data_IF_627645169130
#
_entry.id   IF_627645169130
#
_cell.length_a   1.000
_cell.length_b   1.000
_cell.length_c   1.000
_cell.angle_alpha   90.00
_cell.angle_beta   90.00
_cell.angle_gamma   90.00
#
_symmetry.space_group_name_H-M   'P 1'
#
loop_
_entity.id
_entity.type
_entity.pdbx_description
1 polymer ?
#
# COMPACT_ATOMS: atom_id res chain seq x y z
N UNK A 1 -0.92 -13.67 29.33
CA UNK A 1 -2.45 -13.77 29.54
C UNK A 1 -2.94 -13.03 29.03
N UNK A 2 -3.48 -12.36 27.97
CA UNK A 2 -4.79 -11.73 27.91
C UNK A 2 -5.38 -11.78 26.53
N UNK A 3 -6.16 -13.22 26.61
CA UNK A 3 -6.87 -13.20 24.77
C UNK A 3 -7.95 -12.38 24.77
N UNK A 4 -8.14 -12.34 24.21
CA UNK A 4 -9.55 -11.83 22.77
C UNK A 4 -10.30 -11.29 23.57
N UNK A 5 -10.66 -9.73 23.00
CA UNK A 5 -11.97 -8.95 22.90
C UNK A 5 -12.67 -8.78 21.90
N UNK A 6 -11.86 -9.60 20.87
CA UNK A 6 -12.61 -9.42 19.29
C UNK A 6 -13.38 -10.41 18.74
N UNK A 7 -13.16 -11.78 20.00
CA UNK A 7 -14.15 -12.93 19.36
C UNK A 7 -15.89 -13.17 19.68
N UNK A 8 -16.72 -11.69 19.73
CA UNK A 8 -17.88 -12.13 20.12
C UNK A 8 -18.68 -11.87 18.68
N UNK A 9 -18.34 -11.53 17.68
CA UNK A 9 -19.02 -10.92 16.14
C UNK A 9 -18.38 -12.39 14.95
N UNK A 10 -17.07 -12.37 14.85
CA UNK A 10 -16.51 -13.42 13.57
C UNK A 10 -16.75 -14.82 14.08
N UNK A 11 -17.18 -15.15 15.17
CA UNK A 11 -17.53 -17.14 15.69
C UNK A 11 -18.88 -17.23 14.68
N UNK A 12 -19.86 -16.19 14.32
CA UNK A 12 -20.94 -16.84 13.83
C UNK A 12 -20.75 -16.89 12.73
N UNK A 13 -20.52 -16.61 11.33
CA UNK A 13 -19.86 -16.80 10.20
C UNK A 13 -20.40 -17.99 9.86
N UNK A 14 -20.92 -18.63 8.83
CA UNK A 14 -21.10 -19.94 8.43
C UNK A 14 -19.70 -20.24 7.97
N UNK A 15 -19.30 -21.75 7.97
CA UNK A 15 -18.03 -21.83 7.70
C UNK A 15 -17.78 -21.76 6.38
N UNK A 16 -19.00 -22.22 5.28
CA UNK A 16 -19.32 -21.95 4.16
C UNK A 16 -18.91 -20.38 3.33
N UNK A 17 -19.53 -19.72 4.16
CA UNK A 17 -19.08 -17.94 3.87
C UNK A 17 -17.89 -17.71 4.24
N UNK A 18 -17.20 -17.96 5.34
CA UNK A 18 -15.60 -17.82 5.18
C UNK A 18 -14.76 -18.69 4.42
N UNK A 19 -15.32 -20.01 3.55
CA UNK A 19 -14.06 -20.32 2.35
C UNK A 19 -14.76 -19.86 1.28
N UNK A 20 -15.77 -18.87 0.81
CA UNK A 20 -16.06 -18.59 -0.29
C UNK A 20 -15.25 -17.32 -0.01
N UNK A 21 -15.24 -16.10 0.83
CA UNK A 21 -14.11 -14.98 1.37
C UNK A 21 -12.93 -15.35 1.17
N UNK A 22 -12.57 -16.43 1.55
CA UNK A 22 -10.76 -16.96 1.37
C UNK A 22 -10.32 -17.13 -0.09
N UNK A 23 -11.69 -18.05 -0.84
CA UNK A 23 -10.98 -18.17 -2.04
C UNK A 23 -11.53 -17.16 -2.82
N UNK A 24 -11.90 -15.77 -3.33
CA UNK A 24 -12.58 -14.67 -3.26
C UNK A 24 -11.06 -13.95 -3.22
N UNK A 25 -10.09 -13.81 -1.69
CA UNK A 25 -9.15 -12.91 -1.61
C UNK A 25 -8.11 -13.71 -1.92
N UNK A 26 -8.05 -14.80 -2.23
CA UNK A 26 -7.07 -15.49 -3.43
C UNK A 26 -7.01 -15.43 -4.84
N UNK A 27 -7.96 -15.46 -5.45
CA UNK A 27 -8.41 -15.30 -6.66
C UNK A 27 -7.85 -13.63 -6.59
N UNK A 28 -8.35 -12.86 -5.84
CA UNK A 28 -8.01 -11.20 -6.38
C UNK A 28 -6.59 -11.17 -6.11
N UNK A 29 -5.74 -11.88 -5.35
CA UNK A 29 -4.57 -11.77 -5.24
C UNK A 29 -3.33 -12.46 -6.17
N UNK A 30 -4.11 -13.42 -6.64
CA UNK A 30 -3.43 -14.70 -7.84
C UNK A 30 -3.40 -13.65 -9.26
N UNK A 31 -4.10 -12.48 -9.41
CA UNK A 31 -4.12 -11.70 -10.79
C UNK A 31 -3.82 -11.99 -11.94
N UNK A 32 -4.33 -13.19 -12.37
CA UNK A 32 -4.76 -13.79 -13.74
C UNK A 32 -5.40 -12.73 -14.46
N UNK A 33 -4.45 -12.57 -15.45
CA UNK A 33 -5.75 -11.33 -16.43
C UNK A 33 -6.17 -12.72 -17.54
N UNK A 34 -7.24 -11.73 -18.05
CA UNK A 34 -8.80 -12.32 -18.76
C UNK A 34 -8.13 -11.78 -20.08
N UNK A 35 -8.67 -10.42 -20.15
CA UNK A 35 -8.49 -9.54 -21.18
C UNK A 35 -8.60 -7.82 -20.59
N UNK A 36 -7.84 -7.57 -21.16
CA UNK A 36 -8.59 -5.60 -21.01
C UNK A 36 -8.58 -5.29 -19.98
N UNK A 37 -6.98 -6.01 -19.24
CA UNK A 37 -6.85 -5.69 -17.64
C UNK A 37 -7.91 -6.15 -16.58
N UNK A 38 -8.98 -6.30 -16.94
CA UNK A 38 -9.77 -7.92 -16.35
C UNK A 38 -9.25 -9.10 -15.63
N UNK A 39 -9.05 -8.86 -14.60
CA UNK A 39 -8.37 -10.40 -13.96
C UNK A 39 -9.46 -11.62 -13.41
N UNK A 40 -9.24 -12.45 -13.04
CA UNK A 40 -10.35 -13.67 -12.55
C UNK A 40 -10.72 -12.87 -11.34
N UNK A 41 -10.06 -12.22 -10.30
CA UNK A 41 -10.44 -11.60 -8.89
C UNK A 41 -11.28 -10.98 -9.46
N UNK A 42 -11.87 -10.04 -10.38
CA UNK A 42 -12.13 -8.73 -10.52
C UNK A 42 -13.85 -9.44 -10.72
N UNK A 43 -13.73 -10.79 -11.78
CA UNK A 43 -15.03 -11.59 -11.72
C UNK A 43 -15.51 -12.08 -10.97
N UNK A 44 -14.77 -12.78 -9.57
CA UNK A 44 -15.10 -13.33 -8.25
C UNK A 44 -15.85 -11.92 -7.55
N UNK A 45 -15.35 -10.71 -7.23
CA UNK A 45 -15.71 -9.67 -6.69
C UNK A 45 -16.80 -9.03 -7.65
N UNK A 46 -17.17 -8.96 -8.72
CA UNK A 46 -18.29 -8.29 -9.30
C UNK A 46 -19.37 -9.39 -8.70
N UNK A 47 -19.13 -10.96 -8.81
CA UNK A 47 -20.21 -11.90 -8.29
C UNK A 47 -20.91 -11.80 -7.02
N UNK A 48 -19.92 -11.07 -5.90
CA UNK A 48 -20.09 -10.93 -4.66
C UNK A 48 -20.31 -9.41 -4.74
N UNK A 49 -20.64 -8.79 -5.55
CA UNK A 49 -21.10 -6.85 -5.38
C UNK A 49 -22.03 -7.18 -3.78
N UNK A 50 -23.29 -7.96 -4.37
CA UNK A 50 -24.49 -7.61 -3.57
C UNK A 50 -24.01 -8.27 -1.72
N UNK A 51 -22.90 -8.65 -1.35
CA UNK A 51 -22.21 -9.10 -0.48
C UNK A 51 -21.67 -8.20 0.03
N UNK A 52 -20.19 -7.56 -0.33
CA UNK A 52 -19.37 -6.62 -0.13
C UNK A 52 -19.53 -5.32 -0.37
N UNK A 53 -20.54 -4.93 -1.26
CA UNK A 53 -20.80 -3.53 -1.36
C UNK A 53 -21.96 -2.64 -0.14
N UNK A 54 -22.69 -3.68 0.45
CA UNK A 54 -23.25 -2.97 1.96
C UNK A 54 -21.98 -2.92 3.13
N UNK A 55 -21.08 -4.47 2.87
CA UNK A 55 -20.09 -4.17 4.01
C UNK A 55 -19.45 -3.17 4.00
N UNK A 56 -19.31 -3.11 2.92
CA UNK A 56 -17.78 -1.84 2.09
C UNK A 56 -18.48 -0.26 2.47
N UNK A 57 -19.57 -0.27 1.82
CA UNK A 57 -20.08 0.93 2.17
C UNK A 57 -21.06 2.01 3.85
N UNK A 58 -20.59 0.46 4.71
CA UNK A 58 -20.86 1.38 6.34
C UNK A 58 -19.13 1.93 6.65
N UNK A 59 -18.19 1.56 6.01
CA UNK A 59 -16.83 1.94 6.44
C UNK A 59 -16.92 3.13 6.57
N UNK A 60 -16.16 4.00 7.52
CA UNK A 60 -16.10 5.39 7.38
C UNK A 60 -14.71 5.90 6.03
N UNK A 61 -15.17 6.40 4.93
CA UNK A 61 -14.36 7.40 3.93
C UNK A 61 -14.43 6.03 2.79
N UNK A 62 -15.42 4.95 3.09
CA UNK A 62 -15.46 3.96 1.68
C UNK A 62 -16.31 4.57 1.07
N UNK A 63 -17.70 5.51 1.11
CA UNK A 63 -18.24 6.05 -0.23
C UNK A 63 -17.57 6.83 -0.72
N UNK A 64 -16.64 7.74 -0.12
CA UNK A 64 -15.77 8.66 -0.46
C UNK A 64 -15.03 8.17 -1.62
N UNK A 65 -13.91 6.96 -1.09
CA UNK A 65 -13.07 6.41 -1.90
C UNK A 65 -14.08 5.89 -3.67
N UNK A 66 -15.24 5.09 -2.92
CA UNK A 66 -15.64 4.68 -4.35
C UNK A 66 -16.42 5.76 -5.42
N UNK A 67 -17.04 6.83 -4.71
CA UNK A 67 -17.47 8.13 -5.84
C UNK A 67 -16.53 8.53 -6.21
N UNK A 68 -14.79 9.06 -5.85
CA UNK A 68 -13.66 9.26 -6.45
C UNK A 68 -13.31 8.17 -7.21
N UNK A 69 -13.17 7.10 -7.30
CA UNK A 69 -13.16 5.94 -8.34
C UNK A 69 -14.41 6.36 -9.57
N UNK A 70 -15.28 6.35 -9.29
CA UNK A 70 -16.31 6.18 -10.38
C UNK A 70 -16.39 7.47 -11.11
N UNK A 71 -15.80 8.78 -10.11
CA UNK A 71 -15.44 9.93 -10.61
C UNK A 71 -14.64 10.12 -11.86
N UNK A 72 -13.29 9.06 -11.26
CA UNK A 72 -12.11 9.17 -11.93
C UNK A 72 -12.52 8.37 -13.33
N UNK A 73 -13.07 7.59 -13.21
CA UNK A 73 -13.72 6.62 -14.83
C UNK A 73 -14.40 7.23 -15.31
N UNK A 74 -15.36 8.23 -14.95
CA UNK A 74 -16.64 9.54 -16.14
C UNK A 74 -15.26 10.32 -16.43
N UNK A 75 -14.66 11.29 -15.54
CA UNK A 75 -13.43 12.04 -16.21
C UNK A 75 -12.38 11.56 -17.39
N UNK A 76 -12.25 10.52 -16.98
CA UNK A 76 -11.08 9.68 -18.09
C UNK A 76 -11.69 9.37 -19.06
N UNK A 77 -13.06 9.02 -19.09
CA UNK A 77 -13.94 8.96 -20.54
C UNK A 77 -14.14 10.61 -21.04
N UNK A 78 -14.43 11.10 -20.30
CA UNK A 78 -14.39 12.69 -20.84
C UNK A 78 -13.46 13.69 -21.08
N UNK A 79 -12.31 13.15 -20.47
CA UNK A 79 -10.96 13.64 -20.97
C UNK A 79 -10.37 12.94 -22.41
N UNK A 80 -10.94 11.78 -22.44
CA UNK A 80 -10.58 11.00 -23.97
C UNK A 80 -11.09 11.67 -25.09
N UNK A 81 -12.71 11.84 -24.46
CA UNK A 81 -13.65 12.55 -26.07
C UNK A 81 -12.82 13.90 -26.22
N UNK A 82 -12.58 14.58 -25.21
CA UNK A 82 -11.87 16.38 -25.01
C UNK A 82 -10.58 16.22 -25.64
N UNK A 83 -10.00 15.35 -25.34
CA UNK A 83 -8.31 15.25 -26.55
C UNK A 83 -8.48 14.35 -27.70
N UNK A 84 -9.30 14.15 -28.09
CA UNK A 84 -9.47 13.13 -29.55
C UNK A 84 -9.52 14.14 -30.60
N UNK A 85 -9.72 15.52 -30.76
CA UNK A 85 -9.36 16.44 -31.19
C UNK A 85 -7.80 16.73 -32.04
N UNK A 86 -6.68 16.51 -30.62
CA UNK A 86 -4.96 16.54 -31.17
C UNK A 86 -4.33 15.21 -30.79
N UNK A 87 -5.35 14.00 -29.88
CA UNK A 87 -4.99 13.11 -30.13
C UNK A 87 -5.49 11.37 -30.59
N UNK A 88 -4.69 10.60 -30.89
CA UNK A 88 -5.51 9.40 -31.52
C UNK A 88 -5.83 8.92 -30.12
N UNK A 89 -7.41 8.09 -30.04
CA UNK A 89 -8.00 7.37 -28.69
C UNK A 89 -7.72 5.79 -29.15
N UNK A 90 -7.98 4.86 -28.23
CA UNK A 90 -8.18 3.73 -27.81
C UNK A 90 -8.79 3.15 -26.58
N UNK A 91 -9.95 2.42 -27.42
CA UNK A 91 -10.94 2.05 -26.66
C UNK A 91 -10.54 0.54 -25.40
N UNK A 92 -9.66 0.22 -26.61
CA UNK A 92 -8.72 -0.66 -25.55
C UNK A 92 -8.08 -0.15 -24.14
N UNK A 93 -7.52 0.66 -24.36
CA UNK A 93 -6.35 1.44 -23.21
C UNK A 93 -7.72 2.04 -22.10
N UNK A 94 -8.53 2.91 -22.85
CA UNK A 94 -9.83 3.25 -21.87
C UNK A 94 -10.56 2.29 -20.82
N UNK A 95 -10.86 1.29 -21.57
CA UNK A 95 -11.51 -0.01 -20.93
C UNK A 95 -10.14 -0.72 -19.73
N UNK A 96 -9.07 -0.85 -20.34
CA UNK A 96 -8.04 -1.92 -18.78
C UNK A 96 -8.19 -0.61 -18.26
N UNK A 97 -7.57 0.71 -18.20
CA UNK A 97 -7.67 1.71 -17.53
C UNK A 97 -9.23 2.07 -15.74
N UNK A 98 -9.96 1.62 -17.28
CA UNK A 98 -11.18 1.79 -16.00
C UNK A 98 -11.59 0.43 -15.25
N UNK A 99 -11.23 -0.59 -16.22
CA UNK A 99 -11.02 -1.79 -15.18
C UNK A 99 -10.09 -2.04 -14.11
N UNK A 100 -9.41 -1.22 -14.26
CA UNK A 100 -7.83 -1.38 -13.32
C UNK A 100 -8.74 -0.84 -11.80
N UNK A 101 -9.07 0.52 -11.87
CA UNK A 101 -9.20 1.74 -10.55
C UNK A 101 -11.00 1.01 -10.16
N UNK A 102 -11.56 0.36 -10.88
CA UNK A 102 -12.65 -0.19 -10.64
C UNK A 102 -12.65 -2.03 -10.02
N UNK A 103 -11.55 -2.57 -11.01
CA UNK A 103 -10.78 -3.46 -9.74
C UNK A 103 -10.67 -3.69 -8.75
N UNK A 104 -9.91 -1.98 -8.26
CA UNK A 104 -8.99 -2.26 -7.66
C UNK A 104 -10.31 -2.17 -5.92
N UNK A 105 -11.31 -0.80 -6.57
CA UNK A 105 -12.26 -0.76 -5.37
C UNK A 105 -13.22 -2.04 -5.20
N UNK A 106 -13.30 -3.11 -6.40
CA UNK A 106 -14.15 -3.95 -5.96
C UNK A 106 -13.53 -5.06 -5.20
N UNK A 107 -11.81 -5.39 -5.50
CA UNK A 107 -10.96 -5.81 -4.55
C UNK A 107 -11.13 -5.53 -3.21
N UNK A 108 -10.66 -4.05 -2.73
CA UNK A 108 -10.55 -3.64 -1.60
C UNK A 108 -12.16 -3.84 -0.88
N UNK A 109 -13.48 -3.99 -1.18
CA UNK A 109 -14.21 -4.23 -1.29
C UNK A 109 -14.95 -5.71 -0.73
N UNK A 110 -14.19 -6.57 -1.28
CA UNK A 110 -14.44 -8.01 -0.74
C UNK A 110 -13.07 -8.22 0.47
N UNK A 111 -12.08 -7.30 0.19
CA UNK A 111 -11.07 -7.54 1.69
C UNK A 111 -12.03 -6.78 2.91
N UNK A 112 -12.54 -5.58 2.36
CA UNK A 112 -13.08 -5.17 3.89
C UNK A 112 -14.48 -6.17 4.13
N UNK A 113 -15.11 -6.82 3.21
CA UNK A 113 -15.72 -7.82 3.91
C UNK A 113 -15.90 -8.99 4.25
N UNK A 114 -14.77 -8.97 3.75
CA UNK A 114 -14.39 -10.75 4.71
C UNK A 114 -13.35 -10.52 6.00
N UNK A 115 -13.20 -9.25 6.18
CA UNK A 115 -12.70 -8.95 7.28
C UNK A 115 -13.85 -9.03 8.06
N UNK A 116 -14.91 -8.94 7.79
CA UNK A 116 -16.51 -9.06 8.57
C UNK A 116 -16.54 -10.22 9.04
N UNK A 117 -16.00 -11.40 8.85
CA UNK A 117 -15.74 -13.20 8.81
C UNK A 117 -14.86 -13.39 9.56
N UNK A 118 -14.02 -12.75 9.56
CA UNK A 118 -12.57 -13.43 9.66
C UNK A 118 -11.01 -12.67 10.53
N UNK A 119 -11.01 -13.05 11.08
CA UNK A 119 -9.68 -12.13 11.71
C UNK A 119 -8.84 -11.54 10.58
N UNK A 120 -8.50 -10.25 10.49
CA UNK A 120 -7.42 -9.61 9.64
C UNK A 120 -6.40 -10.18 9.30
N UNK A 121 -5.48 -10.98 9.88
CA UNK A 121 -4.23 -11.95 10.04
C UNK A 121 -4.56 -13.04 9.22
N UNK A 122 -6.09 -13.28 9.33
CA UNK A 122 -6.49 -14.54 8.07
C UNK A 122 -7.15 -14.40 7.18
N UNK A 123 -7.14 -13.01 6.79
CA UNK A 123 -7.63 -11.94 5.61
C UNK A 123 -6.25 -11.99 4.86
N UNK A 124 -4.88 -11.48 5.57
CA UNK A 124 -3.54 -11.35 4.73
C UNK A 124 -2.99 -12.58 4.82
N UNK A 125 -3.14 -13.93 5.38
CA UNK A 125 -2.89 -15.04 5.09
C UNK A 125 -3.17 -14.99 3.68
N UNK A 126 -4.82 -15.22 3.64
CA UNK A 126 -5.15 -16.09 2.14
C UNK A 126 -4.70 -14.75 1.08
N UNK A 127 -4.50 -13.66 1.44
CA UNK A 127 -3.97 -12.63 -0.16
C UNK A 127 -2.66 -13.21 -0.18
N UNK A 128 -1.62 -13.43 0.63
CA UNK A 128 -0.42 -13.65 0.36
C UNK A 128 0.06 -14.85 -0.03
N UNK A 129 -1.25 -16.13 0.28
CA UNK A 129 -1.38 -17.35 -0.29
C UNK A 129 -1.46 -16.77 -2.07
N UNK A 130 -2.95 -16.06 -2.26
CA UNK A 130 -2.73 -15.86 -3.63
C UNK A 130 -1.63 -15.16 -4.64
N UNK A 131 -1.05 -14.05 -3.49
CA UNK A 131 -0.37 -13.56 -4.48
C UNK A 131 1.54 -14.56 -4.57
N UNK A 132 1.42 -15.66 -4.15
CA UNK A 132 2.38 -16.60 -3.98
C UNK A 132 2.11 -17.26 -5.19
N UNK A 133 0.85 -18.39 -4.89
CA UNK A 133 -0.01 -18.39 -6.46
C UNK A 133 0.27 -17.96 -7.87
N UNK A 134 0.24 -16.67 -7.58
CA UNK A 134 0.11 -16.05 -8.43
C UNK A 134 1.73 -15.41 -9.21
N UNK A 135 2.68 -16.03 -8.39
CA UNK A 135 4.41 -16.30 -8.98
C UNK A 135 4.16 -16.74 -10.46
N UNK A 136 4.46 -15.60 -11.58
CA UNK A 136 4.59 -16.58 -12.96
C UNK A 136 6.06 -16.54 -13.35
N UNK A 137 6.81 -17.69 -13.48
CA UNK A 137 8.05 -18.07 -13.56
C UNK A 137 8.45 -17.83 -14.99
N UNK A 138 7.19 -17.68 -15.97
CA UNK A 138 7.32 -17.31 -17.25
C UNK A 138 7.66 -16.03 -18.09
N UNK A 139 7.63 -15.25 -17.25
CA UNK A 139 8.04 -13.69 -17.22
C UNK A 139 9.13 -13.71 -17.76
N UNK A 140 9.66 -12.75 -18.76
CA UNK A 140 10.89 -11.92 -19.29
C UNK A 140 11.71 -11.66 -18.18
N UNK A 141 11.25 -10.56 -16.98
CA UNK A 141 11.82 -10.35 -15.72
C UNK A 141 12.20 -11.17 -14.81
N UNK A 142 11.45 -12.28 -14.38
CA UNK A 142 11.43 -12.92 -13.90
C UNK A 142 12.73 -14.06 -13.88
N UNK A 143 13.46 -14.18 -15.11
CA UNK A 143 14.60 -14.75 -15.49
C UNK A 143 15.75 -14.16 -15.02
N UNK A 144 15.71 -12.77 -14.62
CA UNK A 144 16.78 -11.60 -15.14
C UNK A 144 16.83 -11.73 -13.29
N UNK A 145 15.88 -12.07 -12.76
CA UNK A 145 16.21 -11.68 -10.87
C UNK A 145 14.75 -12.16 -10.42
N UNK A 146 14.64 -13.74 -10.53
CA UNK A 146 13.29 -13.80 -9.52
C UNK A 146 12.87 -13.50 -8.20
N UNK A 147 13.88 -13.41 -7.77
CA UNK A 147 13.82 -12.55 -6.20
C UNK A 147 13.15 -11.19 -6.41
N UNK A 148 13.82 -10.58 -6.97
CA UNK A 148 13.15 -9.27 -7.40
C UNK A 148 11.69 -8.96 -7.85
N UNK A 149 12.00 -9.79 -9.18
CA UNK A 149 10.50 -9.50 -9.61
C UNK A 149 9.23 -10.75 -9.55
N UNK A 150 9.78 -11.34 -8.81
CA UNK A 150 8.48 -12.69 -8.53
C UNK A 150 8.33 -12.60 -6.89
N UNK A 151 9.36 -13.28 -6.31
CA UNK A 151 9.42 -13.73 -4.71
C UNK A 151 8.93 -12.61 -3.32
N UNK A 152 9.85 -11.31 -4.11
CA UNK A 152 10.08 -10.81 -2.45
C UNK A 152 8.62 -10.38 -1.89
N UNK A 153 8.00 -9.39 -2.95
CA UNK A 153 7.01 -8.96 -2.43
C UNK A 153 5.75 -10.36 -1.57
N UNK A 154 5.21 -11.08 -2.79
CA UNK A 154 4.64 -12.00 -2.07
C UNK A 154 4.80 -12.85 -1.24
N UNK A 155 6.35 -13.30 -1.02
CA UNK A 155 7.18 -13.99 0.10
C UNK A 155 6.90 -12.81 1.52
N UNK A 156 7.20 -11.36 1.47
CA UNK A 156 7.21 -10.48 2.29
C UNK A 156 5.62 -10.55 3.42
N UNK A 157 4.85 -10.39 2.00
CA UNK A 157 3.39 -10.39 2.77
C UNK A 157 3.03 -11.70 2.93
N UNK A 158 2.93 -12.68 3.15
CA UNK A 158 3.25 -14.58 3.45
C UNK A 158 3.49 -14.23 4.65
N UNK A 159 4.27 -14.19 5.03
CA UNK A 159 5.73 -14.44 6.23
C UNK A 159 5.31 -13.44 7.10
N UNK A 160 4.80 -12.07 6.58
CA UNK A 160 4.60 -11.00 7.43
C UNK A 160 3.11 -11.60 8.07
N UNK A 161 2.11 -12.33 7.21
CA UNK A 161 1.02 -12.89 7.69
C UNK A 161 0.72 -13.60 8.35
N UNK A 162 1.58 -14.53 8.37
CA UNK A 162 1.45 -15.48 9.38
C UNK A 162 2.50 -15.39 10.38
N UNK A 163 3.42 -14.42 10.48
CA UNK A 163 3.84 -13.99 11.76
C UNK A 163 2.93 -13.14 12.90
N UNK A 164 1.70 -12.25 12.12
CA UNK A 164 1.10 -11.63 12.53
C UNK A 164 -0.25 -12.63 13.19
N UNK A 165 -0.32 -13.96 12.49
CA UNK A 165 -1.71 -14.98 12.89
C UNK A 165 -0.79 -15.69 14.32
N UNK A 166 0.50 -15.60 13.79
CA UNK A 166 1.43 -16.25 15.51
C UNK A 166 0.90 -15.36 16.88
N UNK A 167 0.88 -14.51 16.87
CA UNK A 167 0.58 -13.51 17.87
C UNK A 167 2.06 -13.20 18.41
N UNK A 168 3.00 -13.73 18.08
CA UNK A 168 4.47 -13.64 18.79
C UNK A 168 5.26 -12.08 17.61
N UNK A 169 5.44 -11.35 18.70
CA UNK A 169 6.13 -10.27 17.64
C UNK A 169 7.48 -10.57 17.64
N UNK A 170 8.23 -11.29 18.11
CA UNK A 170 9.48 -11.75 17.68
C UNK A 170 9.48 -12.37 16.34
N UNK A 171 8.30 -13.30 16.54
CA UNK A 171 8.56 -13.90 14.68
C UNK A 171 8.75 -12.77 14.04
N UNK A 172 7.65 -11.96 14.00
CA UNK A 172 7.69 -10.69 13.08
C UNK A 172 9.19 -10.18 12.77
N UNK A 173 10.11 -9.56 13.94
CA UNK A 173 11.25 -9.44 13.89
C UNK A 173 12.47 -10.53 12.85
N UNK A 174 12.28 -11.69 13.45
CA UNK A 174 13.16 -12.22 12.60
C UNK A 174 12.52 -12.64 11.25
N UNK A 175 11.46 -12.72 11.02
CA UNK A 175 11.06 -12.59 9.51
C UNK A 175 11.50 -11.25 8.94
N UNK A 176 10.92 -10.48 9.81
CA UNK A 176 11.86 -9.16 8.72
C UNK A 176 13.63 -8.80 8.55
N UNK A 177 14.11 -9.55 9.33
CA UNK A 177 15.68 -9.71 9.26
C UNK A 177 16.04 -10.83 8.23
N UNK A 178 15.17 -11.80 7.95
CA UNK A 178 15.28 -12.25 7.10
C UNK A 178 15.20 -12.21 5.58
N UNK A 179 14.22 -11.35 5.64
CA UNK A 179 13.45 -10.24 4.55
C UNK A 179 14.63 -9.69 3.79
N UNK A 180 15.27 -8.44 5.10
CA UNK A 180 16.32 -7.90 4.99
C UNK A 180 17.87 -8.44 4.10
N UNK A 181 17.97 -8.91 4.94
CA UNK A 181 19.20 -9.85 4.49
C UNK A 181 19.38 -10.39 3.11
N UNK A 182 17.57 -11.27 2.40
CA UNK A 182 17.75 -11.65 1.16
C UNK A 182 17.37 -10.53 0.29
N UNK A 183 16.55 -9.23 0.41
CA UNK A 183 16.65 -7.78 -0.07
C UNK A 183 17.84 -7.02 -0.65
N UNK A 184 18.96 -7.48 0.63
CA UNK A 184 20.72 -6.75 0.70
C UNK A 184 21.32 -7.36 -0.44
N UNK A 185 20.77 -8.96 -0.53
CA UNK A 185 22.17 -9.69 -1.52
C UNK A 185 21.66 -9.93 -2.51
N UNK A 186 20.40 -9.99 -3.22
CA UNK A 186 19.38 -9.52 -4.10
C UNK A 186 18.97 -8.28 -4.93
N UNK A 187 19.88 -7.54 -4.88
CA UNK A 187 19.71 -5.93 -5.80
C UNK A 187 18.58 -4.77 -5.99
N UNK A 188 17.92 -5.39 -4.57
CA UNK A 188 16.71 -5.01 -4.71
C UNK A 188 16.78 -3.41 -3.49
N UNK A 189 17.11 -2.58 -3.64
CA UNK A 189 17.27 -1.79 -2.81
C UNK A 189 16.60 -0.32 -2.30
N UNK A 190 15.38 -1.11 -2.89
CA UNK A 190 14.30 0.05 -2.19
C UNK A 190 13.11 -0.64 -1.38
N UNK A 191 13.66 -2.26 -1.77
CA UNK A 191 13.09 -3.47 -0.50
C UNK A 191 13.60 -3.11 0.34
N UNK A 192 15.43 -3.26 0.52
CA UNK A 192 15.34 -3.73 1.67
C UNK A 192 15.62 -1.67 2.52
N UNK A 193 15.41 -0.90 1.68
CA UNK A 193 14.94 0.42 2.49
C UNK A 193 13.31 0.40 3.32
N UNK A 194 12.83 -0.19 2.29
CA UNK A 194 11.31 0.09 3.25
C UNK A 194 11.42 -1.21 4.73
N UNK A 195 11.91 -2.32 4.02
CA UNK A 195 11.89 -3.32 5.18
C UNK A 195 12.44 -3.22 6.41
N UNK A 196 13.83 -2.14 6.04
CA UNK A 196 14.60 -1.64 6.95
C UNK A 196 13.60 -0.53 8.19
N UNK A 197 13.17 0.16 7.40
CA UNK A 197 12.31 1.38 7.71
C UNK A 197 10.85 0.18 9.07
N UNK A 198 10.65 -0.19 8.09
CA UNK A 198 9.30 -1.58 9.13
C UNK A 198 10.34 -2.29 10.02
N UNK A 199 11.24 -2.88 10.27
CA UNK A 199 11.84 -3.18 11.21
C UNK A 199 12.26 -2.19 12.24
N UNK A 200 12.35 -1.55 11.79
CA UNK A 200 12.55 0.05 12.88
C UNK A 200 11.53 0.50 13.64
N UNK A 201 10.46 0.73 12.57
CA UNK A 201 9.12 0.61 13.36
C UNK A 201 8.44 -0.47 14.35
N UNK A 202 8.93 -1.35 13.95
CA UNK A 202 8.33 -2.49 14.52
C UNK A 202 9.13 -2.73 15.96
N UNK A 203 10.69 -2.36 15.97
CA UNK A 203 11.61 -2.63 17.08
C UNK A 203 11.19 -1.65 18.40
N UNK A 204 10.49 0.08 17.36
CA UNK A 204 10.25 1.10 18.27
C UNK A 204 9.17 0.76 19.39
N UNK A 205 8.03 -0.34 18.67
CA UNK A 205 6.59 -0.67 19.45
C UNK A 205 6.85 -1.63 20.34
N UNK A 206 8.29 -2.02 20.70
CA UNK A 206 8.45 -3.25 21.22
C UNK A 206 8.93 -2.47 23.06
N UNK A 207 8.96 -1.33 22.79
CA UNK A 207 9.58 -0.48 24.02
C UNK A 207 8.45 -0.58 24.88
N UNK A 208 8.20 -0.49 26.34
CA UNK A 208 7.71 -0.15 27.08
C UNK A 208 6.30 1.27 26.99
N UNK A 209 5.48 0.94 27.47
CA UNK A 209 4.15 2.17 27.25
C UNK A 209 4.99 3.26 28.06
N UNK A 210 5.50 4.28 27.58
CA UNK A 210 5.43 5.59 28.48
C UNK A 210 4.11 6.36 28.38
N UNK A 211 2.87 6.34 29.29
CA UNK A 211 1.91 7.02 28.87
C UNK A 211 1.29 8.28 27.74
N UNK A 212 1.90 8.86 26.62
CA UNK A 212 1.54 9.59 26.25
C UNK A 212 1.26 9.37 24.51
N UNK A 213 -0.37 9.31 24.77
CA UNK A 213 -0.80 9.15 23.13
C UNK A 213 0.34 10.24 21.72
N UNK A 214 0.80 9.75 21.51
CA UNK A 214 1.87 10.40 20.24
C UNK A 214 0.75 11.29 19.07
N UNK A 215 0.94 12.30 19.00
CA UNK A 215 0.06 12.75 18.11
C UNK A 215 0.62 12.37 16.34
N UNK A 216 -0.52 12.25 15.66
CA UNK A 216 -0.10 11.78 14.17
C UNK A 216 0.96 12.17 13.45
N UNK A 217 0.96 13.74 13.69
CA UNK A 217 2.09 14.72 12.93
C UNK A 217 3.45 14.08 13.56
N UNK A 218 3.72 13.72 15.21
CA UNK A 218 4.94 13.26 15.81
C UNK A 218 4.93 11.47 14.88
N UNK A 219 4.35 10.91 14.57
CA UNK A 219 4.07 9.71 14.18
C UNK A 219 4.98 10.06 12.43
N UNK A 220 4.17 11.13 11.86
CA UNK A 220 4.66 11.47 10.76
C UNK A 220 6.48 12.02 10.57
N UNK A 221 6.64 12.72 11.70
CA UNK A 221 7.71 13.19 11.95
C UNK A 221 8.83 12.29 12.14
N UNK A 222 8.34 11.29 12.95
CA UNK A 222 9.12 10.12 13.22
C UNK A 222 9.61 9.42 12.14
N UNK A 223 8.38 8.49 11.87
CA UNK A 223 8.63 8.09 10.07
C UNK A 223 9.23 8.54 8.90
N UNK A 224 9.62 9.89 8.93
CA UNK A 224 10.02 10.72 7.70
C UNK A 224 11.32 10.70 8.45
N UNK A 225 11.80 11.46 9.71
CA UNK A 225 13.21 11.24 10.09
C UNK A 225 13.81 9.81 9.85
N UNK A 226 13.14 8.78 10.09
CA UNK A 226 13.70 7.43 10.03
C UNK A 226 13.87 7.14 8.42
N UNK A 227 12.87 7.53 7.69
CA UNK A 227 13.30 7.67 6.51
C UNK A 227 14.33 7.90 6.05
N UNK A 228 15.00 9.68 6.44
CA UNK A 228 15.77 10.14 5.84
C UNK A 228 17.24 9.40 6.80
N UNK A 229 17.14 8.76 7.54
CA UNK A 229 18.06 8.25 8.10
C UNK A 229 18.86 6.58 7.78
N UNK A 230 17.56 5.72 7.38
CA UNK A 230 17.65 4.72 6.57
C UNK A 230 18.49 5.23 4.93
N UNK A 231 17.71 6.50 4.43
CA UNK A 231 17.89 6.39 3.14
C UNK A 231 19.83 7.36 2.92
N UNK A 232 20.27 7.96 3.67
CA UNK A 232 21.67 8.39 4.42
C UNK A 232 22.90 7.62 4.42
N UNK A 233 21.72 5.84 5.48
CA UNK A 233 22.74 5.24 6.04
C UNK A 233 22.89 3.86 4.57
N UNK A 234 22.10 3.76 3.84
CA UNK A 234 21.54 2.98 2.97
C UNK A 234 23.19 3.63 1.66
N UNK A 235 22.53 4.92 1.58
CA UNK A 235 23.32 5.45 0.33
C UNK A 235 25.34 5.32 0.64
N UNK A 236 25.18 5.61 2.08
CA UNK A 236 26.55 5.61 2.69
C UNK A 236 27.15 4.20 2.36
N UNK A 237 26.71 2.83 2.59
CA UNK A 237 26.43 1.68 2.39
C UNK A 237 27.26 1.20 1.21
N UNK A 238 26.14 2.04 -0.06
CA UNK A 238 26.36 1.38 -1.21
C UNK A 238 27.46 2.35 -1.86
N UNK A 239 28.13 3.61 -1.28
CA UNK A 239 28.99 4.35 -1.75
C UNK A 239 30.56 3.16 -1.12
N UNK A 240 30.65 3.07 0.15
CA UNK A 240 31.61 1.86 0.60
C UNK A 240 31.58 1.10 -0.16
N UNK A 241 30.77 0.58 -1.18
CA UNK A 241 30.61 -0.71 -1.54
C UNK A 241 29.94 -2.31 -1.23
N UNK A 242 29.74 -1.98 0.28
CA UNK A 242 29.15 -2.82 0.80
C UNK A 242 27.82 -3.73 0.45
N UNK A 243 27.32 -2.79 -0.73
CA UNK A 243 26.25 -3.55 -1.39
C UNK A 243 26.67 -3.70 -2.71
N UNK A 244 27.78 -4.02 -2.94
CA UNK A 244 28.53 -4.80 -4.17
C UNK A 244 28.74 -3.62 -5.59
N UNK A 245 30.40 -3.73 -5.97
CA UNK A 245 30.61 -2.39 -7.24
C UNK A 245 30.23 -2.45 -7.82
N UNK A 246 29.27 -3.04 -8.64
CA UNK A 246 28.36 -2.66 -9.79
C UNK A 246 27.50 -1.49 -9.17
N UNK A 247 26.79 -1.79 -7.85
CA UNK A 247 25.42 -0.52 -7.18
C UNK A 247 26.66 0.40 -6.84
N UNK A 248 27.68 0.70 -5.91
CA UNK A 248 28.30 1.56 -6.46
C UNK A 248 28.57 2.93 -7.51
N UNK A 249 29.13 2.12 -8.28
CA UNK A 249 29.52 2.52 -9.96
C UNK A 249 27.99 3.44 -10.20
N UNK A 250 26.87 2.47 -9.99
CA UNK A 250 25.42 3.57 -10.81
C UNK A 250 25.10 4.39 -10.08
N UNK A 251 25.29 4.31 -8.78
CA UNK A 251 25.08 5.57 -7.32
C UNK A 251 26.12 6.55 -7.63
N UNK A 252 27.10 6.33 -7.73
CA UNK A 252 28.12 7.38 -8.27
C UNK A 252 27.96 8.24 -9.34
N UNK A 253 27.61 7.60 -10.87
CA UNK A 253 27.19 8.36 -11.81
C UNK A 253 25.65 8.61 -11.62
N UNK A 254 25.00 8.42 -10.96
CA UNK A 254 23.81 9.29 -10.99
C UNK A 254 23.46 10.33 -9.52
N UNK A 255 24.75 10.32 -8.53
CA UNK A 255 25.38 11.51 -8.32
C UNK A 255 25.96 12.60 -9.01
N UNK A 256 26.99 12.26 -9.89
CA UNK A 256 27.72 13.12 -10.71
C UNK A 256 27.06 13.78 -11.42
N UNK A 257 25.71 12.89 -12.47
CA UNK A 257 24.97 13.57 -13.33
C UNK A 257 23.97 14.09 -12.94
N UNK A 258 23.50 13.88 -11.93
CA UNK A 258 22.14 14.83 -11.63
C UNK A 258 21.58 15.20 -9.95
N UNK A 259 23.03 15.08 -9.39
CA UNK A 259 23.10 15.66 -8.34
C UNK A 259 22.38 15.11 -6.96
N UNK A 260 21.72 14.05 -7.39
CA UNK A 260 21.01 13.61 -5.98
C UNK A 260 20.59 11.89 -7.04
N UNK A 261 20.43 11.02 -6.48
CA UNK A 261 20.23 9.44 -6.47
C UNK A 261 18.90 9.35 -6.72
N UNK A 262 17.79 10.04 -5.72
CA UNK A 262 16.50 10.36 -6.27
C UNK A 262 16.52 10.57 -7.74
N UNK A 263 16.78 11.95 -7.78
CA UNK A 263 16.83 12.74 -9.71
C UNK A 263 17.16 11.56 -10.23
N UNK A 264 18.65 11.41 -9.91
CA UNK A 264 18.77 10.76 -11.24
C UNK A 264 18.78 9.27 -11.30
N UNK A 265 17.85 8.42 -10.23
CA UNK A 265 17.17 7.19 -10.25
C UNK A 265 16.33 7.61 -11.07
N UNK A 266 15.37 8.34 -11.00
CA UNK A 266 13.89 8.68 -11.55
C UNK A 266 13.76 9.70 -12.71
N UNK A 267 14.43 9.72 -13.62
CA UNK A 267 13.93 10.48 -14.96
C UNK A 267 12.47 10.31 -14.82
N UNK A 268 12.11 9.98 -15.00
CA UNK A 268 10.11 10.05 -15.58
C UNK A 268 9.66 11.35 -14.02
N UNK A 269 10.55 11.62 -13.19
CA UNK A 269 9.82 12.72 -12.38
C UNK A 269 9.72 14.13 -13.52
N UNK A 270 10.91 14.59 -14.08
CA UNK A 270 11.06 14.92 -15.39
C UNK A 270 10.09 15.25 -15.98
N UNK A 271 9.81 13.80 -16.64
CA UNK A 271 8.90 13.94 -18.05
C UNK A 271 7.89 14.71 -16.98
N UNK A 272 7.04 14.13 -15.59
CA UNK A 272 5.53 13.76 -15.62
C UNK A 272 6.03 15.59 -15.01
N UNK A 273 6.71 16.27 -14.85
CA UNK A 273 6.29 17.34 -14.63
C UNK A 273 6.40 18.32 -15.99
N UNK A 274 7.39 18.11 -16.36
CA UNK A 274 6.90 18.84 -18.21
C UNK A 274 5.81 18.74 -19.09
N UNK A 275 5.01 17.20 -18.07
CA UNK A 275 3.59 16.95 -18.90
C UNK A 275 2.89 17.98 -18.13
N UNK A 276 2.97 18.06 -16.97
CA UNK A 276 1.68 18.65 -16.20
C UNK A 276 1.24 19.87 -16.42
N UNK A 277 2.77 20.79 -16.65
CA UNK A 277 3.32 22.31 -16.73
C UNK A 277 2.40 22.37 -18.33
N UNK A 278 2.65 21.23 -19.46
CA UNK A 278 2.31 21.68 -20.71
C UNK A 278 0.66 21.54 -20.69
N UNK A 279 0.04 20.27 -20.15
CA UNK A 279 -1.52 19.41 -19.85
C UNK A 279 -1.65 19.60 -18.74
N UNK A 280 -2.08 20.05 -17.53
CA UNK A 280 -2.22 19.83 -16.72
C UNK A 280 -3.75 19.35 -16.00
N UNK A 281 -4.82 19.51 -17.44
CA UNK A 281 -5.68 18.55 -16.78
C UNK A 281 -5.91 16.95 -17.13
N UNK A 282 -4.72 16.64 -17.43
CA UNK A 282 -4.41 15.28 -17.77
C UNK A 282 -5.07 14.83 -19.77
N UNK A 283 -4.78 13.95 -19.73
CA UNK A 283 -5.06 13.04 -21.42
C UNK A 283 -6.06 12.36 -21.27
N UNK A 284 -6.60 11.83 -20.85
CA UNK A 284 -7.68 10.45 -20.94
C UNK A 284 -7.12 9.26 -20.24
N UNK A 285 -8.37 8.30 -19.97
CA UNK A 285 -8.12 7.07 -19.96
C UNK A 285 -7.75 6.15 -20.99
N UNK A 286 -7.85 6.66 -22.54
CA UNK A 286 -8.00 5.80 -23.58
C UNK A 286 -7.66 6.72 -24.76
N UNK A 287 -6.57 7.85 -24.17
CA UNK A 287 -5.75 8.91 -25.17
C UNK A 287 -4.29 8.49 -25.43
N UNK A 288 -3.97 8.21 -26.52
CA UNK A 288 -2.60 7.96 -26.99
C UNK A 288 -1.45 8.95 -27.15
N UNK A 289 -0.65 8.78 -26.13
CA UNK A 289 0.43 10.05 -26.58
C UNK A 289 1.25 9.95 -27.83
N UNK A 290 1.36 11.37 -28.17
CA UNK A 290 1.74 11.75 -29.72
C UNK A 290 3.06 11.75 -29.64
N UNK A 291 3.56 13.03 -30.82
CA UNK A 291 4.92 12.91 -30.53
C UNK A 291 5.35 14.11 -29.84
N UNK A 292 4.45 15.32 -29.83
CA UNK A 292 4.66 16.27 -29.08
C UNK A 292 5.11 16.21 -27.53
N UNK A 293 3.81 15.18 -26.94
CA UNK A 293 3.79 14.76 -25.79
C UNK A 293 5.45 14.04 -25.39
N UNK A 294 5.79 13.01 -26.23
CA UNK A 294 6.71 12.48 -26.35
C UNK A 294 8.29 13.44 -25.80
N UNK A 295 8.08 14.29 -26.83
CA UNK A 295 9.23 15.62 -26.59
C UNK A 295 9.11 16.39 -25.97
N UNK A 296 7.67 16.80 -24.90
CA UNK A 296 8.14 17.33 -23.59
C UNK A 296 8.47 16.90 -22.52
N UNK A 297 8.16 15.51 -22.49
CA UNK A 297 8.40 14.53 -21.61
C UNK A 297 10.70 14.59 -21.95
N UNK A 298 10.52 14.25 -22.93
CA UNK A 298 11.95 14.52 -23.45
C UNK A 298 12.92 15.81 -22.67
N UNK A 299 12.32 16.78 -23.06
CA UNK A 299 12.87 17.93 -22.62
C UNK A 299 13.36 17.63 -20.68
N UNK A 300 11.87 17.26 -20.43
CA UNK A 300 11.73 17.06 -18.83
C UNK A 300 13.18 16.41 -18.26
N UNK A 301 12.96 15.06 -19.08
CA UNK A 301 14.47 14.52 -18.76
C UNK A 301 15.68 14.92 -18.71
N UNK A 302 15.62 15.56 -19.53
CA UNK A 302 17.16 16.14 -20.16
C UNK A 302 17.43 17.21 -19.65
N UNK A 303 16.07 17.93 -18.88
CA UNK A 303 16.77 19.17 -17.68
C UNK A 303 17.11 18.40 -16.13
N UNK A 304 17.04 17.01 -15.94
CA UNK A 304 17.66 16.67 -15.25
C UNK A 304 19.11 15.55 -15.12
N UNK A 305 19.57 16.33 -16.76
CA UNK A 305 20.86 15.66 -16.66
C UNK A 305 20.76 14.53 -17.24
N UNK A 306 19.42 13.53 -17.78
CA UNK A 306 19.44 12.40 -18.28
C UNK A 306 19.44 12.23 -19.60
N UNK A 307 20.42 11.46 -20.54
CA UNK A 307 19.72 11.19 -21.74
C UNK A 307 18.09 10.33 -22.34
N UNK A 308 17.60 10.89 -22.48
CA UNK A 308 16.11 10.76 -23.29
C UNK A 308 16.20 10.03 -24.09
N UNK A 309 17.00 9.58 -25.47
CA UNK A 309 17.48 9.42 -26.53
C UNK A 309 17.63 7.98 -26.54
N UNK A 310 17.40 7.21 -25.46
CA UNK A 310 17.82 5.64 -25.78
C UNK A 310 17.01 4.67 -26.04
N UNK A 311 16.31 5.17 -26.10
CA UNK A 311 14.35 4.41 -26.49
C UNK A 311 13.30 3.91 -25.17
N UNK A 312 13.96 4.22 -24.34
CA UNK A 312 12.98 3.89 -22.96
C UNK A 312 11.85 4.64 -23.04
N UNK A 313 12.19 6.53 -23.61
CA UNK A 313 10.92 7.20 -23.52
C UNK A 313 9.50 6.85 -24.55
N UNK A 314 10.09 6.62 -25.92
CA UNK A 314 8.95 6.31 -26.97
C UNK A 314 8.95 4.70 -26.97
N UNK A 315 9.93 3.25 -26.13
CA UNK A 315 9.23 1.93 -26.23
C UNK A 315 8.52 2.00 -24.40
N UNK A 316 8.90 2.54 -23.52
CA UNK A 316 8.18 2.07 -22.03
C UNK A 316 7.40 3.27 -21.53
N UNK A 317 7.70 4.76 -21.56
CA UNK A 317 6.76 5.33 -21.35
C UNK A 317 5.98 5.57 -22.15
N UNK A 318 5.61 5.39 -23.06
CA UNK A 318 4.94 6.06 -24.76
C UNK A 318 4.46 5.45 -25.32
N UNK A 319 4.99 4.20 -25.11
CA UNK A 319 4.84 2.99 -26.52
C UNK A 319 3.26 2.42 -26.57
N UNK A 320 2.45 2.48 -25.89
CA UNK A 320 1.19 2.28 -26.12
C UNK A 320 0.00 3.08 -25.26
N UNK A 321 0.47 3.62 -24.08
CA UNK A 321 -0.18 4.91 -23.08
C UNK A 321 0.56 5.57 -22.44
N UNK A 322 0.01 6.35 -21.90
CA UNK A 322 0.81 7.56 -20.82
C UNK A 322 1.43 6.46 -19.59
N UNK A 323 2.55 5.82 -19.02
CA UNK A 323 3.18 5.75 -17.85
C UNK A 323 4.18 6.02 -17.50
N UNK A 324 4.01 6.64 -16.27
CA UNK A 324 4.43 7.75 -15.87
C UNK A 324 5.61 7.27 -14.36
N UNK A 325 5.27 6.06 -14.20
CA UNK A 325 6.15 5.02 -13.49
C UNK A 325 5.82 5.28 -12.00
N UNK A 326 4.63 6.35 -12.07
CA UNK A 326 4.49 6.47 -10.87
C UNK A 326 2.54 6.66 -10.67
N UNK A 327 2.32 6.02 -9.58
CA UNK A 327 0.43 6.14 -9.39
C UNK A 327 -0.13 7.18 -9.12
N UNK A 328 0.62 8.36 -9.04
CA UNK A 328 0.21 9.14 -9.03
C UNK A 328 0.29 9.88 -10.41
N UNK A 329 1.38 10.19 -11.00
CA UNK A 329 1.44 10.49 -12.39
C UNK A 329 0.21 9.45 -13.34
N UNK A 330 0.31 7.99 -12.98
CA UNK A 330 -0.40 7.66 -13.93
C UNK A 330 -2.31 7.73 -13.56
N UNK A 331 -2.01 8.15 -12.25
CA UNK A 331 -4.13 8.21 -12.04
C UNK A 331 -4.20 10.10 -12.43
N UNK A 332 -3.42 10.75 -12.80
CA UNK A 332 -3.41 12.52 -13.11
C UNK A 332 -3.24 11.89 -14.75
N UNK A 333 -2.27 11.28 -15.62
CA UNK A 333 -2.44 11.37 -16.92
C UNK A 333 -3.86 10.51 -17.49
N UNK A 334 -4.05 9.84 -16.59
CA UNK A 334 -6.02 9.15 -16.80
C UNK A 334 -6.92 9.26 -16.90
N UNK A 335 -7.11 10.25 -15.65
CA UNK A 335 -8.15 10.59 -15.02
C UNK A 335 -8.28 12.23 -14.56
N UNK A 336 -7.23 12.91 -15.26
CA UNK A 336 -6.92 14.01 -14.31
C UNK A 336 -7.04 14.51 -12.63
N UNK A 337 -7.74 15.79 -12.68
CA UNK A 337 -8.03 16.17 -11.42
C UNK A 337 -8.60 15.12 -10.49
N UNK A 338 -9.56 14.40 -11.08
CA UNK A 338 -10.14 13.24 -10.31
C UNK A 338 -9.38 12.23 -10.05
N UNK A 339 -7.83 11.76 -10.96
CA UNK A 339 -7.19 10.67 -10.36
C UNK A 339 -6.26 11.52 -8.99
N UNK A 340 -6.26 13.00 -8.95
CA UNK A 340 -4.92 13.53 -8.34
C UNK A 340 -6.03 13.42 -6.72
N UNK A 341 -7.24 13.73 -7.24
CA UNK A 341 -7.85 13.64 -5.47
C UNK A 341 -8.39 12.21 -5.14
N UNK A 342 -8.32 11.36 -6.11
CA UNK A 342 -8.47 9.68 -5.62
C UNK A 342 -7.25 9.56 -4.87
N UNK A 343 -5.77 10.03 -5.54
CA UNK A 343 -4.92 9.44 -4.79
C UNK A 343 -4.25 10.25 -3.53
N UNK A 344 -5.28 11.70 -3.32
CA UNK A 344 -5.33 12.16 -2.27
C UNK A 344 -6.22 11.33 -1.12
N UNK A 345 -7.20 11.18 -1.32
CA UNK A 345 -8.31 10.07 -0.61
C UNK A 345 -7.12 9.11 -0.07
N UNK A 346 -6.90 7.97 -0.80
CA UNK A 346 -5.75 7.17 -0.82
C UNK A 346 -4.38 7.70 0.23
N UNK A 347 -4.12 8.47 -0.16
CA UNK A 347 -2.60 8.84 1.12
C UNK A 347 -3.34 9.28 2.39
N UNK A 348 -5.02 9.94 2.41
CA UNK A 348 -5.40 10.14 3.50
C UNK A 348 -5.99 8.79 4.67
N UNK A 349 -5.96 8.12 3.89
CA UNK A 349 -6.20 6.63 4.72
C UNK A 349 -5.31 5.52 4.85
N UNK A 350 -4.00 5.69 3.69
CA UNK A 350 -2.61 5.37 4.56
C UNK A 350 -1.83 5.68 5.17
N UNK A 351 -2.14 7.28 5.74
CA UNK A 351 -1.76 8.18 6.74
C UNK A 351 -2.19 7.98 8.02
N UNK A 352 -3.11 8.09 8.08
CA UNK A 352 -4.25 7.97 8.99
C UNK A 352 -4.23 6.47 9.56
N UNK A 353 -4.51 4.97 8.85
CA UNK A 353 -3.71 3.74 9.04
C UNK A 353 -2.24 4.25 9.97
N UNK A 354 -1.26 4.30 9.23
CA UNK A 354 0.20 4.68 10.11
C UNK A 354 -0.20 5.13 11.68
N UNK A 355 -0.53 6.75 11.88
CA UNK A 355 -0.97 6.53 12.25
C UNK A 355 -1.31 6.12 13.62
N UNK A 356 -2.37 5.61 13.30
CA UNK A 356 -3.54 4.52 14.14
C UNK A 356 -2.58 3.51 14.58
N UNK A 357 -2.03 2.67 13.40
CA UNK A 357 -1.13 1.61 14.20
C UNK A 357 0.04 1.54 14.68
N UNK A 358 0.86 2.98 14.89
CA UNK A 358 2.12 3.55 15.70
C UNK A 358 1.33 4.02 17.01
N UNK A 359 0.11 4.93 17.21
CA UNK A 359 -0.05 5.26 18.16
C UNK A 359 -1.00 3.80 19.57
N UNK A 360 -2.08 2.86 18.29
CA UNK A 360 -2.20 1.60 19.58
C UNK A 360 -1.44 0.78 19.81
N UNK A 361 -0.01 0.85 19.24
CA UNK A 361 0.75 -0.37 19.81
C UNK A 361 0.66 -1.37 19.49
N UNK A 362 -0.27 -2.15 18.00
CA UNK A 362 -0.83 -3.55 17.57
C UNK A 362 -0.77 -3.17 16.25
N UNK A 363 0.50 -2.79 15.68
CA UNK A 363 0.75 -2.79 14.07
C UNK A 363 1.20 -4.21 14.03
N UNK A 364 0.63 -5.16 13.36
CA UNK A 364 1.25 -6.03 12.67
C UNK A 364 2.21 -5.41 12.12
N UNK A 365 3.38 -6.36 11.67
CA UNK A 365 4.44 -5.78 10.72
C UNK A 365 3.69 -5.72 9.64
N UNK A 366 2.90 -6.33 9.14
CA UNK A 366 2.54 -6.31 7.60
C UNK A 366 1.46 -5.04 7.51
N UNK A 367 1.10 -4.94 8.38
CA UNK A 367 0.30 -3.74 7.96
C UNK A 367 1.11 -2.49 8.04
N UNK A 368 1.89 -2.21 8.68
CA UNK A 368 3.22 -0.93 8.61
C UNK A 368 4.16 -1.38 7.10
N UNK A 369 4.29 -2.64 6.88
CA UNK A 369 5.10 -3.04 5.86
C UNK A 369 4.03 -2.70 3.88
N UNK A 370 2.67 -2.52 4.16
CA UNK A 370 1.99 -3.09 2.83
C UNK A 370 1.57 -1.15 3.00
N UNK A 371 1.69 -0.55 4.35
CA UNK A 371 1.37 0.84 4.15
C UNK A 371 2.19 1.99 3.82
N UNK A 372 3.61 1.45 4.05
CA UNK A 372 5.06 2.40 3.48
C UNK A 372 5.85 1.88 2.54
N UNK A 373 4.99 0.64 1.82
CA UNK A 373 5.09 0.33 0.55
C UNK A 373 4.30 0.91 -0.22
N UNK A 374 2.97 1.00 -0.10
CA UNK A 374 2.06 1.72 -1.05
C UNK A 374 2.31 3.43 -0.96
N UNK A 375 2.91 3.95 0.28
CA UNK A 375 3.16 5.30 0.26
C UNK A 375 4.40 5.37 -0.60
N UNK A 376 5.24 4.68 -0.71
CA UNK A 376 6.40 4.41 -1.78
C UNK A 376 5.97 4.05 -3.01
N UNK A 377 5.26 3.65 -3.12
CA UNK A 377 4.67 3.48 -4.76
C UNK A 377 3.92 4.54 -5.52
N UNK A 378 3.61 5.36 -4.22
CA UNK A 378 2.67 6.30 -4.71
C UNK A 378 3.38 7.45 -5.94
N UNK A 379 4.28 7.79 -5.70
CA UNK A 379 5.32 8.45 -5.97
C UNK A 379 6.25 7.85 -7.49
N UNK A 380 6.98 6.72 -7.15
CA UNK A 380 8.34 5.88 -7.49
C UNK A 380 7.04 4.38 -8.20
N UNK A 381 6.09 4.03 -8.00
CA UNK A 381 6.16 3.12 -9.15
C UNK A 381 4.64 2.96 -9.82
N UNK A 382 4.80 2.21 -11.12
CA UNK A 382 3.42 2.33 -11.93
C UNK A 382 2.97 1.28 -11.23
N UNK A 383 1.01 2.28 -11.59
CA UNK A 383 0.27 1.80 -10.86
C UNK A 383 -0.36 0.36 -11.24
N UNK A 384 -0.26 -0.29 -12.22
CA UNK A 384 -0.52 -1.96 -12.36
C UNK A 384 0.42 -2.32 -11.32
N UNK A 385 1.48 -2.19 -11.37
CA UNK A 385 2.63 -2.93 -10.40
C UNK A 385 2.01 -2.36 -8.82
N UNK A 386 1.55 -1.64 -8.60
CA UNK A 386 1.44 -1.02 -6.97
C UNK A 386 -0.24 -1.68 -6.62
N UNK A 387 -0.98 -1.65 -7.24
CA UNK A 387 -2.76 -2.87 -6.81
C UNK A 387 -2.42 -3.96 -6.22
N UNK A 388 -1.46 -4.88 -6.30
CA UNK A 388 -1.81 -5.73 -5.26
C UNK A 388 -1.78 -5.18 -3.83
N UNK A 389 -0.64 -4.14 -3.43
CA UNK A 389 -0.25 -3.79 -2.07
C UNK A 389 -1.10 -2.61 -1.84
N UNK A 390 -1.66 -1.92 -2.99
CA UNK A 390 -2.72 -0.85 -2.59
C UNK A 390 -3.79 -1.23 -1.99
N UNK A 391 -4.50 -2.87 -2.98
CA UNK A 391 -5.56 -3.40 -2.72
C UNK A 391 -5.61 -4.22 -0.81
N UNK A 392 -4.52 -4.24 -0.27
CA UNK A 392 -4.36 -5.16 1.13
C UNK A 392 -4.70 -4.18 1.70
N UNK A 393 -3.38 -2.77 1.42
CA UNK A 393 -3.10 -1.89 2.55
C UNK A 393 -5.12 -0.99 3.15
N UNK A 394 -5.31 -0.42 1.95
CA UNK A 394 -6.81 0.08 1.76
C UNK A 394 -7.55 -0.61 2.63
N UNK A 395 -7.96 -2.27 2.15
CA UNK A 395 -8.55 -3.05 2.65
C UNK A 395 -8.39 -3.35 4.07
N UNK A 396 -7.45 -3.84 4.60
CA UNK A 396 -6.96 -3.83 5.50
C UNK A 396 -7.24 -2.05 6.98
N UNK A 397 -6.80 -1.03 6.09
CA UNK A 397 -6.68 0.40 6.70
C UNK A 397 -8.29 1.24 6.70
N UNK A 398 -9.28 0.66 6.14
CA UNK A 398 -10.67 1.20 6.19
C UNK A 398 -11.23 0.88 7.95
N UNK A 399 -11.45 2.11 8.55
CA UNK A 399 -11.97 2.06 9.88
C UNK A 399 -13.56 1.60 9.90
N UNK A 400 -13.60 0.40 10.25
CA UNK A 400 -14.95 0.15 10.91
C UNK A 400 -16.15 1.01 11.46
N UNK A 401 -17.55 0.86 11.39
CA UNK A 401 -18.34 1.70 12.05
C UNK A 401 -18.14 2.14 13.21
N UNK A 402 -18.37 3.43 13.73
CA UNK A 402 -18.06 3.73 15.18
C UNK A 402 -18.86 3.00 15.82
N UNK A 403 -19.76 2.19 15.74
CA UNK A 403 -21.20 1.68 16.63
C UNK A 403 -20.53 0.01 17.26
N UNK A 404 -19.23 -0.15 16.67
CA UNK A 404 -18.19 -1.06 17.16
C UNK A 404 -17.36 -1.09 18.42
N UNK A 405 -16.66 0.42 18.71
CA UNK A 405 -15.84 0.86 19.24
C UNK A 405 -16.53 1.04 20.71
N UNK A 406 -17.89 1.20 20.78
CA UNK A 406 -18.57 1.53 22.22
C UNK A 406 -19.04 0.62 23.12
N UNK A 407 -19.09 -0.33 22.13
CA UNK A 407 -19.50 -1.57 23.68
C UNK A 407 -18.34 -2.04 24.17
N UNK A 408 -17.35 -2.03 23.98
CA UNK A 408 -16.01 -2.42 24.87
C UNK A 408 -15.93 -1.61 26.30
N UNK A 409 -16.69 -0.86 26.63
CA UNK A 409 -16.24 0.68 27.84
C UNK A 409 -17.29 1.30 27.57
N UNK A 410 -18.64 0.18 28.51
CA UNK A 410 -19.57 1.07 29.86
C UNK A 410 -19.54 -0.45 30.65
N UNK A 411 -19.08 -0.54 31.67
CA UNK A 411 -19.48 -1.05 32.62
C UNK A 411 -19.18 0.01 34.18
N UNK A 412 -19.83 1.02 34.26
CA UNK A 412 -19.77 1.43 35.24
C UNK A 412 -20.33 0.92 36.74
N UNK A 413 -19.22 0.80 37.35
CA UNK A 413 -19.41 -0.06 38.89
C UNK A 413 -20.54 0.73 39.31
N UNK A 414 -21.49 0.33 39.90
CA UNK A 414 -22.05 0.22 41.42
C UNK A 414 -20.89 -0.31 42.44
N UNK A 415 -20.45 -0.03 42.96
CA UNK A 415 -19.87 -0.29 44.33
C UNK A 415 -20.00 1.21 45.44
N UNK A 416 -21.80 0.83 45.95
CA UNK A 416 -21.68 1.64 47.12
C UNK A 416 -21.57 1.36 48.37
N UNK A 417 -20.12 1.94 48.85
CA UNK A 417 -19.67 2.18 50.07
C UNK A 417 -20.89 2.30 50.81
N UNK A 418 -21.08 0.76 52.19
CA UNK A 418 -21.61 1.27 53.40
C UNK A 418 -20.52 1.03 54.48
N UNK A 419 -19.41 2.29 54.73
CA UNK A 419 -19.63 2.23 56.11
C UNK A 419 -18.26 1.12 56.69
N UNK A 420 -17.08 2.00 56.85
CA UNK A 420 -16.11 2.35 57.80
C UNK A 420 -16.43 0.95 59.14
N UNK A 421 -15.54 0.71 59.58
CA UNK A 421 -14.88 0.34 61.24
C UNK A 421 -13.58 1.68 61.76
N UNK A 422 -14.20 2.65 62.80
CA UNK A 422 -13.11 3.16 63.51
C UNK A 422 -13.49 3.70 64.65
N UNK A 423 -13.09 2.69 65.92
CA UNK A 423 -12.38 3.24 67.08
C UNK A 423 -11.93 2.46 68.00
N UNK A 424 -10.31 2.43 68.57
CA UNK A 424 -9.83 2.02 69.48
C UNK A 424 -10.24 2.02 71.18
N UNK A 425 -10.74 1.25 71.80
CA UNK A 425 -9.52 1.78 73.16
C UNK A 425 -9.00 0.55 73.95
N UNK A 426 -8.03 0.09 74.47
CA UNK A 426 -7.41 0.10 75.54
C UNK A 426 -8.10 -0.74 76.79
N UNK A 427 -6.95 -1.75 77.08
CA UNK A 427 -6.63 -1.98 78.42
C UNK A 427 -7.46 -3.53 79.63
N UNK A 428 -6.63 -4.45 79.45
CA UNK A 428 -5.97 -5.12 80.67
C UNK A 428 -6.81 -5.55 81.55
N UNK A 429 -6.81 -7.14 82.06
CA UNK A 429 -6.76 -7.62 83.03
C UNK A 429 -7.86 -8.07 84.00
N UNK A 430 -7.70 -9.51 84.75
CA UNK A 430 -8.34 -10.10 86.01
C UNK A 430 -9.65 -10.53 85.02
N UNK A 431 -9.73 -12.10 85.27
CA UNK A 431 -9.12 -13.44 86.04
C UNK A 431 -8.86 -14.68 85.80
#
# INVERSE_FOLDING_TARGET
MSSDRGTTVASAAHPALRAVAAVAIVLIAFREPVQQGLEVGHVAAVLLAPVWIPAFLRHRGAPVLAGLVVLSVVAGAWLTASSSADHATSSTEGVSASVLVLGVLASVGVIVWARTLMRDASVAVWFGVGMVVGINPGSTLFSTNPWKFGLSVPLAVLLLALAWRSGRRWVAVIVLVALIVMAGTNDSRSELAVLLLVLLVVLWDLRPATGRRGSVVSTLLVLGGLAVVVYQAGQALILEGYLGESTRQRTERQLDEAGSVIAGGRPELGAATALFQHHPWGFGSGTLPNLTDIQVAKTGMAALNYDPDNGYVENYLFGSSFELHSVLGDLWTRFGWAGILLTIAILVVLVAAAGTAVTHRMAAALLVYVVVKSLWNIPFSPLFSAVPLLVLALGLSLAPPARQAAVGHRSPRVSADRTRPARRTHVRDAR
#
